data_IF_070767423714
#
_entry.id   IF_070767423714
#
_cell.length_a   1.000
_cell.length_b   1.000
_cell.length_c   1.000
_cell.angle_alpha   90.00
_cell.angle_beta   90.00
_cell.angle_gamma   90.00
#
_symmetry.space_group_name_H-M   'P 1'
#
loop_
_entity.id
_entity.type
_entity.pdbx_description
1 polymer ?
#
# COMPACT_ATOMS: atom_id res chain seq x y z
N UNK A 1 -7.80 1.35 23.55
CA UNK A 1 -7.54 1.14 22.16
C UNK A 1 -6.20 1.46 21.81
N UNK A 2 -5.52 2.57 22.36
CA UNK A 2 -4.20 2.49 21.76
C UNK A 2 -3.16 1.73 22.32
N UNK A 3 -3.04 1.41 23.24
CA UNK A 3 -2.42 0.59 24.30
C UNK A 3 -2.39 -0.69 23.48
N UNK A 4 -3.57 -1.31 22.76
CA UNK A 4 -4.16 -2.85 22.68
C UNK A 4 -3.17 -2.31 20.68
N UNK A 5 -3.21 -1.65 19.77
CA UNK A 5 -2.81 -1.54 18.92
C UNK A 5 -0.90 -1.21 18.90
N UNK A 6 -0.58 -0.88 19.87
CA UNK A 6 0.98 -0.80 20.31
C UNK A 6 1.20 -1.68 20.82
N UNK A 7 0.55 -2.92 21.35
CA UNK A 7 0.78 -4.06 22.15
C UNK A 7 1.91 -4.76 20.57
N UNK A 8 2.66 -5.41 20.94
CA UNK A 8 3.71 -6.34 20.11
C UNK A 8 3.78 -5.81 18.98
N UNK A 9 3.70 -4.26 18.74
CA UNK A 9 3.90 -4.01 17.01
C UNK A 9 5.24 -3.91 17.03
N UNK A 10 5.95 -3.39 17.95
CA UNK A 10 7.49 -3.86 17.17
C UNK A 10 8.10 -5.30 17.07
N UNK A 11 7.88 -6.13 17.77
CA UNK A 11 7.48 -7.31 17.46
C UNK A 11 7.24 -8.12 16.32
N UNK A 12 6.00 -7.15 16.17
CA UNK A 12 5.52 -7.84 14.41
C UNK A 12 6.13 -6.75 13.50
N UNK A 13 6.80 -5.45 13.77
CA UNK A 13 7.70 -5.03 12.60
C UNK A 13 8.51 -5.97 12.26
N UNK A 14 9.45 -6.48 13.28
CA UNK A 14 10.54 -7.24 13.60
C UNK A 14 10.31 -8.13 12.83
N UNK A 15 9.20 -9.24 13.05
CA UNK A 15 8.73 -10.37 12.28
C UNK A 15 8.49 -10.43 10.51
N UNK A 16 8.52 -8.75 9.99
CA UNK A 16 8.42 -8.85 9.04
C UNK A 16 9.52 -9.33 8.08
N UNK A 17 10.87 -8.88 8.85
CA UNK A 17 12.16 -9.13 8.25
C UNK A 17 12.75 -10.80 9.04
N UNK A 18 11.85 -11.52 9.35
CA UNK A 18 12.20 -12.80 9.85
C UNK A 18 12.34 -13.61 8.37
N UNK A 19 13.39 -14.15 8.54
CA UNK A 19 14.06 -15.15 7.48
C UNK A 19 12.85 -16.55 6.65
N UNK A 20 11.81 -16.76 7.30
CA UNK A 20 10.80 -17.03 6.21
C UNK A 20 9.65 -16.19 5.69
N UNK A 21 9.54 -14.75 6.27
CA UNK A 21 8.83 -13.81 5.27
C UNK A 21 10.21 -12.83 4.41
N UNK A 22 10.99 -13.13 4.56
CA UNK A 22 12.03 -12.42 3.86
C UNK A 22 12.02 -12.93 2.23
N UNK A 23 12.00 -14.04 2.34
CA UNK A 23 11.30 -14.63 0.61
C UNK A 23 10.27 -14.22 -0.01
N UNK A 24 9.37 -13.16 0.30
CA UNK A 24 8.28 -12.35 0.38
C UNK A 24 9.12 -11.27 -0.56
N UNK A 25 9.77 -10.51 0.58
CA UNK A 25 10.65 -9.30 -0.21
C UNK A 25 11.36 -9.61 -1.50
N UNK A 26 12.09 -10.54 -1.43
CA UNK A 26 12.47 -11.15 -2.28
C UNK A 26 12.02 -11.18 -3.55
N UNK A 27 10.77 -11.83 -3.46
CA UNK A 27 10.03 -12.64 -4.70
C UNK A 27 9.20 -10.70 -5.07
N UNK A 28 8.80 -10.13 -4.81
CA UNK A 28 8.05 -9.17 -5.06
C UNK A 28 9.28 -7.70 -5.61
N UNK A 29 10.55 -7.58 -4.84
CA UNK A 29 11.95 -7.13 -5.44
C UNK A 29 11.77 -7.58 -6.80
N UNK A 30 11.88 -8.62 -7.00
CA UNK A 30 12.37 -9.65 -8.58
C UNK A 30 10.91 -9.37 -9.32
N UNK A 31 9.96 -9.03 -9.03
CA UNK A 31 8.86 -8.80 -9.72
C UNK A 31 8.85 -7.21 -10.19
N UNK A 32 9.05 -6.47 -9.19
CA UNK A 32 9.56 -4.92 -9.51
C UNK A 32 10.59 -4.72 -10.33
N UNK A 33 11.64 -5.55 -10.15
CA UNK A 33 13.00 -5.34 -10.96
C UNK A 33 12.80 -5.89 -12.50
N UNK A 34 11.95 -6.93 -12.61
CA UNK A 34 11.23 -7.15 -14.13
C UNK A 34 10.37 -6.46 -14.64
N UNK A 35 9.65 -5.94 -13.96
CA UNK A 35 8.76 -4.54 -14.53
C UNK A 35 9.68 -3.51 -14.85
N UNK A 36 10.11 -3.17 -14.24
CA UNK A 36 10.90 -1.75 -14.55
C UNK A 36 12.08 -1.94 -15.35
N UNK A 37 12.77 -3.15 -15.75
CA UNK A 37 13.58 -3.49 -16.89
C UNK A 37 12.96 -3.67 -17.83
N UNK A 38 11.89 -4.21 -18.02
CA UNK A 38 11.03 -4.74 -19.32
C UNK A 38 10.47 -3.11 -19.93
N UNK A 39 10.83 -2.60 -19.38
CA UNK A 39 10.05 -0.94 -20.22
C UNK A 39 8.18 -1.13 -19.44
N UNK A 40 7.97 -1.92 -19.23
CA UNK A 40 6.50 -1.76 -18.74
C UNK A 40 5.44 -1.00 -18.17
N UNK A 41 5.98 -0.06 -16.91
CA UNK A 41 6.33 1.38 -16.12
C UNK A 41 6.07 2.16 -17.39
N UNK A 42 6.64 2.24 -18.29
CA UNK A 42 6.81 3.77 -19.33
C UNK A 42 5.86 3.37 -19.85
N UNK A 43 5.67 2.46 -20.65
CA UNK A 43 4.46 1.79 -21.78
C UNK A 43 3.37 1.79 -21.21
N UNK A 44 3.30 1.37 -19.99
CA UNK A 44 1.52 1.63 -18.49
C UNK A 44 1.62 3.07 -18.52
N UNK A 45 2.48 3.97 -18.59
CA UNK A 45 2.10 5.12 -18.25
C UNK A 45 1.52 5.89 -19.66
N UNK A 46 2.65 5.66 -20.57
CA UNK A 46 1.84 6.35 -21.89
C UNK A 46 0.20 6.06 -22.21
N UNK A 47 0.10 4.79 -22.02
CA UNK A 47 -1.32 4.36 -22.29
C UNK A 47 -2.31 4.40 -21.20
N UNK A 48 -2.21 4.61 -20.23
CA UNK A 48 -2.85 4.79 -19.18
C UNK A 48 -3.46 6.66 -18.87
N UNK A 49 -2.54 7.22 -18.72
CA UNK A 49 -2.23 8.47 -18.70
C UNK A 49 -3.89 9.37 -19.67
N UNK A 50 -4.15 10.53 -18.61
CA UNK A 50 -5.89 10.88 -19.08
C UNK A 50 -7.10 10.86 -18.63
N UNK A 51 -7.32 10.33 -19.50
CA UNK A 51 -9.37 10.55 -18.73
C UNK A 51 -9.17 9.50 -17.74
N UNK A 52 -8.38 8.36 -17.94
CA UNK A 52 -8.28 7.29 -16.94
C UNK A 52 -7.66 7.31 -15.44
N UNK A 53 -6.71 8.41 -15.46
CA UNK A 53 -6.19 8.79 -14.48
C UNK A 53 -7.24 9.68 -13.27
N UNK A 54 -7.99 9.96 -14.24
CA UNK A 54 -8.87 10.83 -13.32
C UNK A 54 -9.99 9.77 -12.28
N UNK A 55 -10.39 8.39 -12.76
CA UNK A 55 -10.83 7.98 -12.13
C UNK A 55 -9.81 6.63 -10.93
N UNK A 56 -8.66 6.73 -10.86
CA UNK A 56 -7.32 6.73 -10.20
C UNK A 56 -6.97 7.75 -9.13
N UNK A 57 -7.59 9.05 -9.26
CA UNK A 57 -7.38 10.00 -8.37
C UNK A 57 -7.60 9.36 -6.99
N UNK A 58 -9.32 9.58 -6.59
CA UNK A 58 -10.02 8.95 -5.64
C UNK A 58 -9.55 7.66 -4.84
N UNK A 59 -8.73 6.66 -5.37
CA UNK A 59 -7.95 5.85 -4.63
C UNK A 59 -6.80 6.45 -3.96
N UNK A 60 -5.85 7.58 -3.99
CA UNK A 60 -5.02 8.11 -3.23
C UNK A 60 -5.53 8.70 -1.94
N UNK A 61 -6.77 8.89 -1.77
CA UNK A 61 -7.22 9.46 -1.10
C UNK A 61 -8.44 8.35 -0.21
N UNK A 62 -8.97 7.92 -0.91
CA UNK A 62 -9.72 6.53 0.54
C UNK A 62 -8.19 5.53 0.58
N UNK A 63 -7.22 5.10 0.16
CA UNK A 63 -5.94 4.06 -0.04
C UNK A 63 -5.48 4.47 1.58
N UNK A 64 -5.51 6.16 1.89
CA UNK A 64 -4.73 6.93 3.12
C UNK A 64 -5.93 6.83 4.25
N UNK A 65 -7.12 7.15 3.91
CA UNK A 65 -8.30 7.63 4.82
C UNK A 65 -8.96 6.45 4.98
N UNK A 66 -9.53 5.80 4.14
CA UNK A 66 -10.30 4.43 4.64
C UNK A 66 -10.05 3.70 6.11
N UNK A 67 -8.29 3.14 5.84
CA UNK A 67 -7.68 2.34 6.94
C UNK A 67 -8.09 3.31 7.88
N UNK A 68 -8.19 4.52 8.31
CA UNK A 68 -7.88 5.08 9.27
C UNK A 68 -9.85 5.05 9.92
N UNK A 69 -10.01 5.62 8.99
CA UNK A 69 -11.83 5.87 9.25
C UNK A 69 -12.87 4.45 10.23
N UNK A 70 -12.10 3.52 9.05
CA UNK A 70 -12.58 1.94 9.12
C UNK A 70 -12.22 1.63 10.60
N UNK A 71 -11.04 2.09 11.25
CA UNK A 71 -10.36 1.24 12.40
C UNK A 71 -11.17 2.25 13.03
N UNK A 72 -11.05 4.10 13.09
CA UNK A 72 -12.07 4.45 14.00
C UNK A 72 -13.47 4.24 14.41
N UNK A 73 -13.98 3.88 13.15
CA UNK A 73 -15.87 3.80 13.03
C UNK A 73 -15.65 2.20 13.74
N UNK A 74 -15.54 1.21 13.25
CA UNK A 74 -15.10 -0.20 13.98
C UNK A 74 -14.96 0.04 15.66
N UNK A 75 -14.18 1.14 15.99
CA UNK A 75 -13.71 1.09 17.41
C UNK A 75 -15.08 2.11 18.12
N UNK A 76 -15.63 2.64 17.59
CA UNK A 76 -16.74 3.51 18.25
C UNK A 76 -18.14 2.44 17.64
N UNK A 77 -17.92 1.71 17.08
CA UNK A 77 -19.05 0.79 16.87
C UNK A 77 -18.91 -0.55 18.23
N UNK A 78 -17.35 -0.96 18.54
CA UNK A 78 -17.78 -1.77 19.73
C UNK A 78 -17.66 -1.68 20.61
N UNK A 79 -17.64 -0.46 21.55
CA UNK A 79 -18.24 0.58 22.71
C UNK A 79 -19.77 0.42 22.67
N UNK A 80 -20.36 0.82 21.26
CA UNK A 80 -21.77 0.92 21.75
C UNK A 80 -22.36 -0.59 21.55
N UNK A 81 -21.73 -2.24 20.99
CA UNK A 81 -22.05 -3.55 20.97
C UNK A 81 -21.40 -4.25 21.66
N UNK A 82 -20.24 -3.93 22.44
CA UNK A 82 -19.16 -4.53 22.93
C UNK A 82 -18.70 -5.99 22.31
N UNK A 83 -18.76 -6.34 21.34
CA UNK A 83 -18.18 -7.33 20.16
C UNK A 83 -16.53 -6.86 20.21
N UNK A 84 -16.46 -8.14 21.07
CA UNK A 84 -14.61 -8.60 21.37
C UNK A 84 -13.98 -8.48 20.44
N UNK A 85 -14.67 -9.60 19.14
CA UNK A 85 -14.67 -9.96 17.88
C UNK A 85 -14.19 -8.73 16.78
N UNK A 86 -14.92 -7.67 16.75
CA UNK A 86 -14.98 -6.58 16.22
C UNK A 86 -13.94 -5.66 16.43
N UNK A 87 -13.84 -5.61 17.67
CA UNK A 87 -12.56 -4.53 18.77
C UNK A 87 -11.47 -5.39 18.22
N UNK A 88 -11.05 -6.79 17.74
CA UNK A 88 -9.66 -7.42 17.75
C UNK A 88 -9.67 -7.20 16.27
N UNK A 89 -10.43 -7.52 15.32
CA UNK A 89 -10.66 -7.24 14.06
C UNK A 89 -9.99 -5.57 13.63
N UNK A 90 -10.75 -4.65 14.26
CA UNK A 90 -10.37 -3.34 14.65
C UNK A 90 -8.70 -2.89 15.09
N UNK A 91 -8.18 -3.89 15.76
CA UNK A 91 -6.65 -3.32 16.04
C UNK A 91 -6.14 -4.42 15.61
N UNK A 92 -6.11 -5.18 14.47
CA UNK A 92 -5.68 -6.19 13.29
C UNK A 92 -5.35 -5.21 12.29
N UNK A 93 -6.61 -4.78 11.76
CA UNK A 93 -6.47 -3.85 10.51
C UNK A 93 -5.54 -2.45 10.90
N UNK A 94 -5.39 -1.71 12.04
CA UNK A 94 -4.80 -0.68 12.29
C UNK A 94 -3.28 -0.70 12.35
N UNK A 95 -2.94 -2.62 13.06
CA UNK A 95 -1.61 -2.67 13.39
C UNK A 95 -1.01 -3.37 12.05
N UNK A 96 -2.09 -3.97 11.09
CA UNK A 96 -1.42 -4.64 10.04
C UNK A 96 -0.72 -3.31 8.91
N UNK A 97 -2.10 -2.00 8.93
CA UNK A 97 -1.65 -0.45 8.50
C UNK A 97 -0.70 -0.01 8.39
N UNK A 98 -0.48 -0.04 9.75
CA UNK A 98 0.92 0.39 10.30
C UNK A 98 1.77 -0.22 9.85
N UNK A 99 2.03 -1.25 9.87
CA UNK A 99 3.50 -2.02 9.66
C UNK A 99 3.76 -1.67 8.14
N UNK A 100 2.37 -1.72 7.34
CA UNK A 100 2.86 -1.68 6.11
C UNK A 100 3.17 -0.20 6.07
N UNK A 101 3.07 0.57 5.98
CA UNK A 101 3.41 2.47 6.23
C UNK A 101 4.64 2.10 6.46
N UNK A 102 4.93 1.59 7.61
CA UNK A 102 6.34 1.79 8.45
C UNK A 102 7.79 0.86 6.69
N UNK A 103 7.13 -0.56 6.61
CA UNK A 103 7.50 -0.84 5.47
C UNK A 103 8.14 -0.48 4.45
N UNK A 104 6.77 0.12 3.77
CA UNK A 104 6.91 0.71 2.75
C UNK A 104 7.69 2.06 2.52
N UNK A 105 8.14 2.72 3.63
CA UNK A 105 8.66 3.98 3.97
C UNK A 105 9.92 3.75 4.23
N UNK A 106 10.60 2.28 4.96
CA UNK A 106 11.36 1.65 5.25
C UNK A 106 12.21 1.88 3.84
N UNK A 107 11.69 1.35 2.76
CA UNK A 107 11.95 1.00 0.86
C UNK A 107 12.19 1.73 0.69
N UNK A 108 11.40 3.16 0.30
CA UNK A 108 10.93 4.34 0.12
C UNK A 108 12.52 4.91 0.26
N UNK A 109 13.12 5.44 1.86
CA UNK A 109 14.28 6.05 2.46
C UNK A 109 15.44 5.38 1.44
N UNK A 110 15.20 3.86 0.83
CA UNK A 110 16.74 3.39 0.58
C UNK A 110 17.08 3.55 -0.71
N UNK A 111 15.38 3.42 -1.29
CA UNK A 111 15.29 3.29 -2.97
C UNK A 111 15.43 4.48 -3.63
N UNK A 112 14.98 5.39 -3.11
CA UNK A 112 14.26 6.57 -3.33
C UNK A 112 13.94 7.41 -5.13
N UNK A 113 13.32 6.19 -5.57
CA UNK A 113 12.75 5.92 -7.03
C UNK A 113 12.12 7.09 -6.90
N UNK A 114 12.23 7.71 -8.46
CA UNK A 114 11.58 9.21 -9.35
C UNK A 114 10.08 8.76 -9.64
N UNK A 115 9.27 9.27 -9.28
CA UNK A 115 8.04 9.05 -9.54
C UNK A 115 7.13 9.89 -11.12
N UNK A 116 6.07 8.88 -11.22
CA UNK A 116 6.00 9.73 -12.96
C UNK A 116 5.32 10.97 -12.71
N UNK A 117 5.60 11.67 -13.84
CA UNK A 117 5.38 13.36 -13.47
C UNK A 117 3.38 13.14 -13.67
N UNK A 118 2.47 14.02 -12.94
CA UNK A 118 1.44 14.02 -12.72
C UNK A 118 0.64 14.64 -14.19
N UNK A 119 1.51 15.55 -14.85
CA UNK A 119 0.85 16.13 -16.10
C UNK A 119 1.62 15.99 -16.82
N UNK A 120 0.78 15.19 -18.12
CA UNK A 120 1.75 14.83 -19.73
C UNK A 120 1.92 16.02 -20.31
N UNK A 121 3.15 16.17 -20.65
CA UNK A 121 3.74 16.72 -21.69
C UNK A 121 4.11 16.30 -22.74
N UNK A 122 4.62 16.76 -24.10
CA UNK A 122 5.10 16.72 -25.57
C UNK A 122 6.51 16.29 -25.26
N UNK A 123 7.13 16.42 -24.12
CA UNK A 123 8.21 15.94 -24.12
C UNK A 123 9.17 15.26 -22.94
N UNK A 124 8.19 14.19 -22.59
CA UNK A 124 8.50 13.39 -21.46
C UNK A 124 9.54 12.78 -21.64
N UNK A 125 10.16 12.28 -20.67
CA UNK A 125 11.13 11.27 -20.75
C UNK A 125 11.18 10.66 -20.01
N UNK A 126 11.70 9.08 -20.47
CA UNK A 126 11.05 8.17 -19.31
C UNK A 126 12.36 7.87 -18.29
N UNK A 127 11.42 8.29 -17.22
CA UNK A 127 11.85 8.16 -15.81
C UNK A 127 12.16 7.15 -14.50
N UNK A 128 11.23 6.08 -15.60
CA UNK A 128 10.65 4.76 -15.12
C UNK A 128 11.54 4.28 -14.40
N UNK A 129 12.83 4.01 -14.39
CA UNK A 129 14.05 3.00 -14.53
C UNK A 129 15.04 3.81 -12.98
N UNK A 130 14.31 5.33 -12.88
CA UNK A 130 15.67 6.25 -12.24
C UNK A 130 15.19 5.86 -10.27
N UNK A 131 16.41 5.25 -10.03
CA UNK A 131 16.35 5.22 -8.41
C UNK A 131 17.54 5.54 -8.22
N UNK A 132 17.31 6.71 -6.94
CA UNK A 132 18.51 7.26 -6.27
C UNK A 132 19.34 6.90 -4.99
N UNK A 133 19.54 5.38 -4.77
CA UNK A 133 19.58 4.60 -3.92
C UNK A 133 20.37 5.01 -2.61
N UNK A 134 20.30 5.32 -1.70
CA UNK A 134 21.18 5.75 -0.66
C UNK A 134 20.16 5.97 0.41
N UNK A 135 20.12 6.20 1.68
CA UNK A 135 19.26 6.53 2.65
C UNK A 135 18.95 8.28 2.79
N UNK A 136 17.88 8.14 2.42
CA UNK A 136 16.97 9.19 2.58
C UNK A 136 17.06 10.48 1.20
N UNK A 137 17.96 10.00 0.45
CA UNK A 137 17.91 10.94 -1.24
C UNK A 137 17.14 11.11 -1.56
N UNK A 138 15.69 10.85 -1.78
CA UNK A 138 14.43 11.22 -2.39
C UNK A 138 13.35 11.01 -0.99
N UNK A 139 13.40 11.31 0.49
CA UNK A 139 12.58 11.12 1.36
C UNK A 139 12.19 9.93 1.91
N UNK A 140 10.81 9.38 2.16
CA UNK A 140 9.80 8.67 2.86
C UNK A 140 8.70 8.92 2.21
N UNK A 141 8.19 9.85 1.47
CA UNK A 141 6.94 10.29 0.80
C UNK A 141 6.74 9.66 -0.54
N UNK A 142 8.05 9.51 -1.33
CA UNK A 142 7.69 9.48 -2.52
C UNK A 142 8.45 8.38 -3.22
N UNK A 143 8.05 7.70 -4.25
CA UNK A 143 9.03 6.58 -4.98
C UNK A 143 7.99 5.25 -4.28
N UNK A 144 9.10 3.82 -4.69
CA UNK A 144 8.44 2.14 -4.59
C UNK A 144 9.15 1.85 -2.84
N UNK A 145 7.87 1.52 -2.31
CA UNK A 145 6.94 0.67 -2.89
C UNK A 145 5.55 1.60 -2.84
N UNK A 146 4.52 1.86 -3.29
CA UNK A 146 3.40 2.81 -3.12
C UNK A 146 2.92 2.39 -1.41
N UNK A 147 2.51 3.68 -0.71
CA UNK A 147 2.21 3.36 0.79
C UNK A 147 0.64 3.30 0.97
N UNK A 148 0.31 3.59 0.11
CA UNK A 148 -1.45 3.54 -0.16
C UNK A 148 -1.56 1.97 -0.20
N UNK A 149 -0.65 1.69 -1.42
CA UNK A 149 -1.32 0.53 -1.72
C UNK A 149 -0.49 -0.67 -0.85
N UNK A 150 0.61 -0.76 -0.61
CA UNK A 150 0.71 -1.35 0.63
C UNK A 150 -0.14 -1.38 2.04
N UNK A 151 -0.31 0.33 2.27
CA UNK A 151 -1.26 -0.10 3.83
C UNK A 151 -2.81 -0.32 3.05
N UNK A 152 -3.67 -0.02 2.37
CA UNK A 152 -4.57 -0.68 2.35
C UNK A 152 -4.71 -2.44 2.06
N UNK A 153 -3.63 -2.62 1.37
CA UNK A 153 -3.68 -4.29 1.01
C UNK A 153 -3.41 -4.84 2.27
N UNK A 154 -2.50 -4.32 3.56
CA UNK A 154 -2.17 -4.94 4.65
C UNK A 154 -3.81 -4.71 5.41
N UNK A 155 -4.65 -3.88 5.11
CA UNK A 155 -5.60 -3.56 6.46
C UNK A 155 -6.88 -4.67 5.37
N UNK A 156 -6.89 -4.88 3.96
CA UNK A 156 -7.43 -5.26 3.90
C UNK A 156 -7.53 -7.26 3.97
N UNK A 157 -5.72 -7.51 3.81
CA UNK A 157 -5.42 -8.74 4.42
C UNK A 157 -5.80 -8.96 5.64
N UNK A 158 -5.81 -8.09 6.61
CA UNK A 158 -6.10 -8.64 8.26
C UNK A 158 -7.27 -8.15 8.56
N UNK A 159 -7.96 -7.90 7.65
CA UNK A 159 -9.67 -7.71 7.66
C UNK A 159 -10.32 -9.53 7.30
N UNK A 160 -9.79 -9.62 5.89
CA UNK A 160 -10.48 -11.10 5.70
C UNK A 160 -9.96 -11.98 6.63
N UNK A 161 -9.01 -12.07 7.58
CA UNK A 161 -7.97 -13.10 8.14
C UNK A 161 -9.19 -13.05 9.38
N UNK A 162 -9.29 -11.74 9.89
CA UNK A 162 -10.07 -11.69 10.68
C UNK A 162 -11.59 -12.23 10.36
N UNK A 163 -12.46 -12.40 9.28
CA UNK A 163 -13.34 -12.92 9.05
C UNK A 163 -13.66 -13.48 7.43
N UNK A 164 -12.90 -14.92 8.22
CA UNK A 164 -12.57 -15.81 6.51
C UNK A 164 -13.65 -16.56 5.83
N UNK A 165 -14.59 -16.37 6.71
CA UNK A 165 -16.27 -17.44 6.22
C UNK A 165 -17.11 -16.24 5.76
N UNK A 166 -16.99 -14.83 5.68
CA UNK A 166 -17.86 -13.73 5.26
C UNK A 166 -17.23 -13.12 3.93
N UNK A 167 -18.30 -13.82 3.26
CA UNK A 167 -17.82 -13.79 1.73
C UNK A 167 -18.16 -11.94 1.22
N UNK A 168 -19.00 -11.01 2.18
CA UNK A 168 -19.13 -9.83 1.64
C UNK A 168 -18.01 -9.23 1.81
N UNK A 169 -17.29 -9.23 3.09
CA UNK A 169 -15.83 -8.98 3.74
C UNK A 169 -14.84 -9.30 2.97
N UNK A 170 -14.51 -10.66 2.72
CA UNK A 170 -13.64 -10.91 1.33
C UNK A 170 -13.39 -10.52 0.14
N UNK A 171 -14.51 -10.43 -0.34
CA UNK A 171 -14.80 -9.83 -2.04
C UNK A 171 -14.94 -8.27 -1.61
N UNK A 172 -14.97 -7.25 -0.51
CA UNK A 172 -15.01 -6.22 -0.66
C UNK A 172 -14.00 -5.95 -0.23
N UNK A 173 -13.30 -6.20 0.25
CA UNK A 173 -11.94 -5.82 0.62
C UNK A 173 -10.67 -6.53 0.17
N UNK A 174 -11.25 -7.32 -0.88
CA UNK A 174 -10.27 -7.86 -2.15
C UNK A 174 -10.71 -6.32 -3.15
N UNK A 175 -11.71 -6.43 -3.33
CA UNK A 175 -11.89 -4.86 -4.45
C UNK A 175 -11.56 -3.68 -4.25
N UNK A 176 -11.72 -3.47 -2.57
CA UNK A 176 -11.13 -2.44 -2.67
C UNK A 176 -9.58 -1.96 -2.40
N UNK A 177 -8.83 -3.33 -2.09
CA UNK A 177 -7.25 -3.42 -2.52
C UNK A 177 -6.53 -3.05 -3.58
N UNK A 178 -7.59 -3.64 -4.68
CA UNK A 178 -7.14 -3.90 -5.71
C UNK A 178 -7.68 -2.29 -6.52
N UNK A 179 -8.79 -2.10 -6.22
CA UNK A 179 -8.82 -0.46 -6.51
C UNK A 179 -8.00 0.43 -6.28
N UNK A 180 -7.59 0.58 -4.82
CA UNK A 180 -6.35 1.31 -4.83
C UNK A 180 -4.95 1.49 -5.76
N UNK A 181 -4.72 0.01 -5.67
CA UNK A 181 -3.49 -0.87 -6.32
C UNK A 181 -3.35 0.14 -7.53
N UNK A 182 -4.76 -0.48 -8.06
CA UNK A 182 -4.50 -0.13 -10.27
C UNK A 182 -5.19 1.16 -10.00
N UNK A 183 -5.55 2.48 -9.27
CA UNK A 183 -6.40 3.67 -9.18
C UNK A 183 -5.12 4.24 -9.12
N UNK A 184 -3.96 4.21 -8.00
CA UNK A 184 -2.61 4.59 -7.92
C UNK A 184 -1.62 4.47 -8.91
N UNK A 185 -1.72 3.21 -9.70
CA UNK A 185 -0.71 3.01 -10.55
C UNK A 185 -1.33 3.76 -12.12
N UNK A 186 -2.45 4.17 -11.90
CA UNK A 186 -2.87 5.14 -13.25
C UNK A 186 -2.65 6.27 -12.76
N UNK A 187 -2.61 7.01 -11.30
CA UNK A 187 -2.60 8.12 -11.52
C UNK A 187 -1.55 9.09 -11.00
N UNK A 188 -0.47 8.56 -9.84
CA UNK A 188 0.77 8.95 -9.01
C UNK A 188 1.82 7.83 -9.09
N UNK A 189 1.74 6.90 -9.35
CA UNK A 189 2.86 5.93 -9.76
C UNK A 189 2.67 4.92 -10.52
N UNK A 190 4.24 4.11 -10.91
CA UNK A 190 4.51 3.63 -11.81
C UNK A 190 3.68 2.32 -11.31
N UNK A 191 3.09 1.49 -12.19
CA UNK A 191 2.60 -0.04 -12.16
C UNK A 191 2.95 -0.67 -11.24
N UNK A 192 4.85 -1.13 -11.50
CA UNK A 192 5.30 -1.90 -10.57
C UNK A 192 5.94 -0.95 -8.75
N UNK A 193 4.98 -0.06 -8.35
CA UNK A 193 4.69 0.68 -6.96
C UNK A 193 3.71 -0.21 -6.25
N UNK A 194 2.75 -0.67 -7.51
CA UNK A 194 1.76 -1.21 -6.87
C UNK A 194 1.81 -2.67 -6.57
N UNK A 195 2.85 -3.50 -6.99
CA UNK A 195 3.77 -4.99 -6.93
C UNK A 195 4.18 -4.51 -5.67
#
# INVERSE_FOLDING_TARGET
MFKNILYKLPESIANVFHKRNLIWHFIFIAITFALVTSGFDWWYFENTRGEIQLFGLPAAILGFFVPIVFTVGMYVLVEARKDLKMMNASVAVAQASIIGLVISSAYKAFTGRIQPEFYTTTSMVDVSRNFNFGFLQHGVFWGWPSSHTTVALAGAVALILMYPKNKVIRYGASIYALYIGLGISVSIHWFSDFV
#
